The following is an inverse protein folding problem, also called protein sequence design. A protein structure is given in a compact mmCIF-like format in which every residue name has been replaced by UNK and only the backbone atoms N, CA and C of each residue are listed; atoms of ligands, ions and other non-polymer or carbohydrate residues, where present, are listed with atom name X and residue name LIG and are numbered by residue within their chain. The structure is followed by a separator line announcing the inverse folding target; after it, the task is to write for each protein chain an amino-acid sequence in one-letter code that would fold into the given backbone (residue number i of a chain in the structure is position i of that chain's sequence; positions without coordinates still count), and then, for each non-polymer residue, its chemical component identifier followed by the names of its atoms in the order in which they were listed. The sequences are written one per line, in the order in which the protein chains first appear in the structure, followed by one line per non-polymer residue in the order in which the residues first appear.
data_IF_958546400014
#
_entry.id   IF_958546400014
#
_cell.length_a   1.000
_cell.length_b   1.000
_cell.length_c   1.000
_cell.angle_alpha   90.00
_cell.angle_beta   90.00
_cell.angle_gamma   90.00
#
_symmetry.space_group_name_H-M   'P 1'
#
loop_
_entity.id
_entity.type
_entity.pdbx_description
1 polymer ?
#
# COMPACT_ATOMS: atom_id res chain seq x y z
N UNK A 1 -4.42 -1.24 -4.64
CA UNK A 1 -4.56 -2.19 -3.90
C UNK A 1 -3.57 -2.74 -2.83
N UNK A 2 -3.72 -3.18 -2.00
CA UNK A 2 -2.73 -3.53 -0.84
C UNK A 2 -2.41 -4.98 -0.84
N UNK A 3 -0.88 -5.33 -0.83
CA UNK A 3 -0.67 -6.06 -0.27
C UNK A 3 0.24 -6.74 0.95
N UNK A 4 -0.10 -7.44 1.35
CA UNK A 4 0.41 -7.80 2.52
C UNK A 4 1.40 -9.24 2.84
N UNK A 5 2.56 -8.94 2.68
CA UNK A 5 3.62 -10.14 2.70
C UNK A 5 4.07 -10.62 4.24
N UNK A 6 3.60 -11.78 4.88
CA UNK A 6 4.34 -11.99 6.19
C UNK A 6 5.33 -12.95 5.91
N UNK A 7 5.77 -12.88 6.83
CA UNK A 7 7.34 -13.22 7.26
C UNK A 7 7.50 -15.00 7.18
N UNK A 8 6.82 -15.31 7.45
CA UNK A 8 6.68 -17.28 6.62
C UNK A 8 5.91 -16.79 5.42
N UNK A 9 6.15 -16.25 4.41
CA UNK A 9 5.96 -16.11 2.70
C UNK A 9 4.56 -15.96 2.22
N UNK A 10 3.51 -16.16 3.46
CA UNK A 10 1.90 -16.01 2.80
C UNK A 10 1.55 -14.47 2.68
N UNK A 11 0.52 -14.55 1.52
CA UNK A 11 0.46 -13.38 0.96
C UNK A 11 -1.28 -13.32 0.89
N UNK A 12 -1.51 -11.42 1.54
CA UNK A 12 -2.89 -11.53 1.08
C UNK A 12 -3.05 -9.95 0.89
N UNK A 13 -4.24 -9.55 0.08
CA UNK A 13 -4.62 -9.16 -1.01
C UNK A 13 -5.89 -8.07 -0.60
N UNK A 14 -5.65 -6.83 -0.98
CA UNK A 14 -7.43 -5.92 -0.73
C UNK A 14 -7.56 -4.60 -1.32
N UNK A 15 -8.54 -4.16 -1.51
CA UNK A 15 -8.72 -3.30 -1.65
C UNK A 15 -8.79 -2.25 -0.62
N UNK A 16 -8.69 -2.40 0.29
CA UNK A 16 -8.88 -1.78 1.47
C UNK A 16 -8.16 -2.26 2.83
N UNK A 17 -7.23 -1.53 3.93
CA UNK A 17 -6.65 -2.39 5.07
C UNK A 17 -7.88 -3.50 5.78
N UNK A 18 -9.03 -2.82 5.35
CA UNK A 18 -10.69 -3.76 5.99
C UNK A 18 -10.66 -5.39 5.25
N UNK A 19 -10.53 -5.36 3.83
CA UNK A 19 -10.84 -5.97 3.24
C UNK A 19 -8.96 -6.81 3.10
N UNK A 20 -7.97 -6.57 3.04
CA UNK A 20 -7.27 -7.12 3.92
C UNK A 20 -6.92 -8.22 4.76
N UNK A 21 -7.42 -7.60 5.89
CA UNK A 21 -7.52 -8.40 7.05
C UNK A 21 -8.30 -9.26 7.04
N UNK A 22 -9.91 -9.20 6.34
CA UNK A 22 -10.80 -9.79 5.99
C UNK A 22 -10.16 -10.80 5.36
N UNK A 23 -9.11 -10.84 4.34
CA UNK A 23 -8.53 -12.39 3.54
C UNK A 23 -7.50 -12.90 4.48
N UNK A 24 -6.91 -12.35 5.37
CA UNK A 24 -6.15 -12.62 6.25
C UNK A 24 -6.88 -13.67 7.06
N UNK A 25 -8.33 -13.09 7.88
CA UNK A 25 -9.36 -14.20 8.72
C UNK A 25 -9.52 -14.81 7.86
N UNK A 26 -10.17 -15.45 6.45
CA UNK A 26 -10.35 -16.52 6.23
C UNK A 26 -9.76 -17.27 5.78
N UNK A 27 -8.30 -16.88 5.58
CA UNK A 27 -7.09 -17.95 5.65
C UNK A 27 -6.55 -18.48 6.82
N UNK A 28 -6.35 -18.03 7.94
CA UNK A 28 -6.05 -18.41 9.14
C UNK A 28 -6.63 -19.47 9.84
N UNK A 29 -6.10 -20.19 10.76
CA UNK A 29 -6.94 -20.82 11.70
C UNK A 29 -7.92 -20.00 12.73
N UNK A 30 -8.04 -19.29 12.26
CA UNK A 30 -8.90 -17.72 12.80
C UNK A 30 -9.91 -17.78 12.06
N UNK A 31 -10.42 -18.95 11.07
CA UNK A 31 -11.65 -18.12 10.30
C UNK A 31 -13.30 -18.13 11.09
N UNK A 32 -13.10 -19.13 11.96
CA UNK A 32 -14.17 -19.09 13.13
C UNK A 32 -14.69 -17.75 13.92
N UNK A 33 -13.78 -17.04 13.48
CA UNK A 33 -13.89 -16.00 14.64
C UNK A 33 -14.74 -15.15 14.74
N UNK A 34 -15.93 -14.37 14.73
CA UNK A 34 -17.23 -13.83 14.66
C UNK A 34 -17.11 -12.87 13.58
N UNK A 35 -16.07 -11.71 14.13
CA UNK A 35 -16.32 -10.64 13.18
C UNK A 35 -14.40 -10.19 12.83
N UNK A 36 -14.47 -9.07 12.12
CA UNK A 36 -12.79 -8.75 11.97
C UNK A 36 -12.03 -8.03 13.06
N UNK A 37 -12.76 -7.51 14.07
CA UNK A 37 -12.00 -7.05 15.71
C UNK A 37 -11.70 -7.97 16.66
N UNK A 38 -12.47 -9.43 16.60
CA UNK A 38 -12.64 -9.96 17.65
C UNK A 38 -10.72 -10.94 16.78
N UNK A 39 -10.83 -11.12 15.39
CA UNK A 39 -9.87 -11.58 15.14
C UNK A 39 -8.72 -10.82 14.93
N UNK A 40 -8.40 -9.75 15.10
CA UNK A 40 -7.27 -8.70 15.39
C UNK A 40 -6.73 -8.79 17.13
N UNK A 41 -8.01 -8.41 17.89
CA UNK A 41 -7.34 -9.30 19.06
C UNK A 41 -6.85 -10.18 19.29
N UNK A 42 -7.27 -11.50 18.50
CA UNK A 42 -6.96 -12.93 18.52
C UNK A 42 -5.57 -12.74 18.03
N UNK A 43 -4.95 -12.52 17.10
CA UNK A 43 -3.42 -12.46 16.55
C UNK A 43 -2.88 -11.59 17.95
N UNK A 44 -3.62 -10.29 18.15
CA UNK A 44 -2.63 -9.55 19.59
C UNK A 44 -2.33 -10.58 20.64
N UNK A 45 -3.39 -11.34 20.97
CA UNK A 45 -2.82 -12.11 21.80
C UNK A 45 -2.07 -13.52 21.91
N UNK A 46 -2.41 -14.30 20.44
CA UNK A 46 -1.48 -15.44 20.16
C UNK A 46 0.33 -14.57 20.17
N UNK A 47 0.41 -13.34 19.48
CA UNK A 47 1.41 -12.85 19.22
C UNK A 47 2.37 -12.34 20.52
N UNK A 48 1.48 -11.50 21.93
CA UNK A 48 2.33 -11.64 23.01
C UNK A 48 2.47 -13.37 23.44
N UNK A 49 1.36 -14.20 23.66
CA UNK A 49 1.61 -15.53 24.22
C UNK A 49 2.91 -15.99 23.54
N UNK A 50 3.16 -16.26 22.44
CA UNK A 50 4.24 -17.05 21.62
C UNK A 50 5.35 -16.17 21.61
N UNK A 51 5.56 -15.04 20.77
CA UNK A 51 6.46 -14.51 20.63
C UNK A 51 7.04 -13.35 21.78
N UNK A 52 5.80 -13.04 22.59
CA UNK A 52 6.31 -11.82 23.33
C UNK A 52 6.22 -10.40 23.07
N UNK A 53 5.27 -10.46 21.63
CA UNK A 53 5.08 -9.33 20.90
C UNK A 53 4.21 -8.34 21.04
N UNK A 54 3.71 -7.66 21.68
CA UNK A 54 2.79 -6.43 22.21
C UNK A 54 2.46 -6.02 20.64
N UNK A 55 1.58 -5.72 20.40
CA UNK A 55 0.71 -4.77 18.81
C UNK A 55 0.26 -3.74 19.55
N UNK A 56 0.60 -2.81 19.49
CA UNK A 56 -0.04 -0.86 19.69
C UNK A 56 -1.26 -1.03 18.47
N UNK A 57 -2.42 -0.67 18.42
CA UNK A 57 -3.36 -0.91 17.75
C UNK A 57 -4.06 1.11 17.80
N UNK A 58 -4.47 1.39 17.13
CA UNK A 58 -4.42 2.91 17.34
C UNK A 58 -6.01 3.23 16.36
N UNK A 59 -6.53 4.29 16.36
CA UNK A 59 -7.98 4.34 15.26
C UNK A 59 -9.11 3.74 16.21
N UNK A 60 -10.00 4.94 16.35
CA UNK A 60 -11.42 4.35 16.72
C UNK A 60 -12.64 3.97 15.51
N UNK A 61 -12.04 3.93 14.02
CA UNK A 61 -12.86 2.97 13.21
C UNK A 61 -12.73 2.06 13.03
N UNK A 62 -13.36 0.95 12.04
CA UNK A 62 -12.45 -0.72 12.44
C UNK A 62 -11.84 -0.28 10.98
N UNK A 63 -11.41 0.89 9.73
CA UNK A 63 -10.97 0.85 9.00
C UNK A 63 -9.54 0.96 9.50
N UNK A 64 -9.90 2.29 10.10
CA UNK A 64 -8.59 2.92 11.11
C UNK A 64 -7.61 2.12 11.63
N UNK A 65 -8.52 0.45 12.59
CA UNK A 65 -7.78 -0.01 13.40
C UNK A 65 -7.25 -1.03 12.22
N UNK A 66 -7.67 -1.65 11.22
CA UNK A 66 -7.42 -2.43 10.24
C UNK A 66 -5.95 -1.82 9.77
N UNK A 67 -5.92 -0.62 9.47
CA UNK A 67 -4.63 0.31 9.10
C UNK A 67 -3.48 0.05 10.11
N UNK A 68 -3.71 0.63 11.31
CA UNK A 68 -3.09 0.29 12.49
C UNK A 68 -2.28 -1.19 12.80
N UNK A 69 -3.24 -1.95 12.59
CA UNK A 69 -3.03 -3.37 12.32
C UNK A 69 -1.73 -4.03 11.00
N UNK A 70 -2.10 -3.22 10.20
CA UNK A 70 -1.37 -4.07 8.97
C UNK A 70 0.15 -3.22 9.29
N UNK A 71 0.06 -1.81 9.55
CA UNK A 71 1.24 -1.35 9.42
C UNK A 71 1.99 -1.33 11.04
N UNK A 72 1.41 -1.95 12.16
CA UNK A 72 2.14 -2.28 13.11
C UNK A 72 3.10 -3.75 12.82
N UNK A 73 1.85 -4.52 11.83
CA UNK A 73 2.70 -6.22 11.53
C UNK A 73 3.42 -5.64 10.74
N UNK A 74 4.07 -4.33 10.14
CA UNK A 74 5.28 -4.13 9.25
C UNK A 74 6.78 -3.29 10.03
N UNK A 75 6.04 -2.29 10.99
CA UNK A 75 6.84 -2.05 11.68
C UNK A 75 7.61 -2.72 12.65
N UNK A 76 6.81 -4.05 13.18
CA UNK A 76 7.55 -5.02 13.91
C UNK A 76 8.16 -6.38 12.90
N UNK A 77 8.35 -5.83 11.29
CA UNK A 77 8.89 -6.87 10.72
C UNK A 77 8.42 -8.25 10.72
N UNK A 78 7.07 -8.22 10.41
CA UNK A 78 5.78 -9.46 10.98
C UNK A 78 5.76 -9.56 9.52
N UNK A 79 5.40 -8.54 8.98
CA UNK A 79 5.24 -8.90 7.18
C UNK A 79 5.46 -7.15 6.54
N UNK A 80 5.34 -7.40 5.18
CA UNK A 80 5.99 -6.23 4.29
C UNK A 80 4.33 -5.26 3.77
N UNK A 81 4.49 -4.82 4.21
CA UNK A 81 2.72 -3.37 3.36
C UNK A 81 3.09 -3.48 2.12
N UNK A 82 2.84 -3.80 1.15
CA UNK A 82 3.02 -3.39 -0.42
C UNK A 82 1.63 -2.63 -0.61
N UNK A 83 1.88 -1.17 -1.60
CA UNK A 83 1.12 -0.54 -2.23
C UNK A 83 1.02 -1.01 -3.58
N UNK A 84 0.31 -1.79 -3.87
CA UNK A 84 0.21 -2.58 -5.28
C UNK A 84 -0.65 -1.58 -6.25
N UNK A 85 0.23 -0.97 -6.83
CA UNK A 85 -1.31 -0.51 -8.16
C UNK A 85 -1.97 -0.87 -9.20
N UNK A 86 -2.90 -0.79 -9.66
CA UNK A 86 -3.37 -1.07 -10.30
C UNK A 86 -3.87 0.08 -11.75
N UNK A 87 -2.74 0.89 -11.93
CA UNK A 87 -2.54 1.48 -12.98
C UNK A 87 -2.13 1.39 -13.98
N UNK A 88 -2.25 1.49 -15.08
CA UNK A 88 -2.35 1.27 -16.17
C UNK A 88 -0.82 2.37 -16.74
N UNK A 89 -0.06 2.20 -16.29
CA UNK A 89 1.28 3.40 -16.25
C UNK A 89 1.52 3.64 -17.86
N UNK A 90 1.36 2.80 -18.89
CA UNK A 90 1.37 3.17 -20.16
C UNK A 90 0.70 4.14 -20.88
N UNK A 91 -0.95 3.99 -20.23
CA UNK A 91 -2.06 4.87 -20.55
C UNK A 91 -1.54 5.62 -19.59
N UNK A 92 -1.48 6.09 -18.59
CA UNK A 92 -0.85 7.76 -17.93
C UNK A 92 0.09 7.95 -18.62
N UNK A 93 1.25 7.44 -18.84
CA UNK A 93 2.82 8.29 -19.75
C UNK A 93 2.32 8.47 -20.83
N UNK A 94 1.04 8.36 -21.51
CA UNK A 94 0.64 8.45 -22.78
C UNK A 94 -0.09 9.80 -22.43
N UNK A 95 -1.00 9.81 -21.44
CA UNK A 95 -1.78 11.04 -21.32
C UNK A 95 -0.85 12.19 -20.46
N UNK A 96 0.54 11.75 -20.11
CA UNK A 96 1.44 12.98 -19.89
C UNK A 96 1.60 13.88 -20.64
N UNK A 97 2.28 12.36 -21.79
CA UNK A 97 3.13 13.30 -22.69
C UNK A 97 2.27 14.20 -23.92
N UNK A 98 0.63 13.78 -24.05
CA UNK A 98 -0.06 14.00 -24.65
C UNK A 98 -0.39 15.65 -24.15
N UNK A 99 -1.17 15.43 -22.73
CA UNK A 99 -0.54 17.08 -21.92
C UNK A 99 0.27 18.07 -22.14
N UNK A 100 1.89 17.45 -22.10
CA UNK A 100 2.52 18.81 -22.40
C UNK A 100 2.59 18.82 -23.76
N UNK A 101 2.59 18.09 -24.49
CA UNK A 101 2.48 18.20 -26.58
C UNK A 101 1.08 19.31 -26.13
N UNK A 102 -0.04 18.59 -26.26
CA UNK A 102 -1.36 20.21 -26.37
C UNK A 102 -1.40 21.12 -25.62
N UNK A 103 -1.51 20.77 -24.53
CA UNK A 103 -1.41 22.26 -23.07
C UNK A 103 -0.07 22.61 -23.13
N UNK A 104 0.71 22.19 -22.71
CA UNK A 104 1.65 22.84 -22.45
C UNK A 104 2.93 23.53 -23.69
N UNK A 105 2.84 23.30 -24.72
CA UNK A 105 3.69 24.00 -25.76
C UNK A 105 4.71 22.75 -26.21
N UNK A 106 4.66 21.62 -25.89
CA UNK A 106 5.38 20.88 -25.72
C UNK A 106 6.55 20.34 -24.39
N UNK A 107 6.76 21.25 -23.36
CA UNK A 107 7.49 21.16 -22.65
C UNK A 107 7.37 20.19 -20.83
N UNK A 108 7.61 19.11 -21.54
CA UNK A 108 7.15 17.93 -20.73
C UNK A 108 7.92 18.26 -19.06
N UNK A 109 8.96 18.48 -18.92
CA UNK A 109 9.28 19.00 -17.51
C UNK A 109 8.14 20.13 -16.75
N UNK A 110 8.36 20.87 -17.50
CA UNK A 110 7.22 22.09 -17.08
C UNK A 110 5.06 21.36 -16.88
N UNK A 111 5.14 20.53 -17.58
CA UNK A 111 3.89 20.05 -17.69
C UNK A 111 3.72 18.95 -16.56
N UNK A 112 4.95 18.41 -16.14
CA UNK A 112 5.52 17.10 -15.44
C UNK A 112 5.06 17.81 -13.71
N UNK A 113 5.93 18.95 -13.60
CA UNK A 113 5.53 19.46 -12.16
C UNK A 113 4.09 20.15 -11.91
N UNK A 114 3.05 19.79 -12.43
CA UNK A 114 1.85 20.05 -12.54
C UNK A 114 1.21 19.25 -12.00
N UNK A 115 1.35 17.86 -13.34
CA UNK A 115 0.54 16.35 -13.47
C UNK A 115 1.20 16.02 -11.94
N UNK A 116 2.42 15.84 -11.96
CA UNK A 116 3.28 14.53 -10.69
C UNK A 116 2.24 14.61 -9.34
N UNK A 117 2.06 15.83 -8.77
CA UNK A 117 0.81 16.13 -7.52
C UNK A 117 -0.11 15.48 -7.61
N UNK A 118 -0.59 15.74 -8.85
CA UNK A 118 -2.42 15.14 -9.37
C UNK A 118 -2.39 13.70 -9.21
N UNK A 119 -1.60 13.48 -9.75
CA UNK A 119 -1.37 11.65 -10.35
C UNK A 119 -1.91 10.85 -8.87
N UNK A 120 -3.08 10.06 -8.40
CA UNK A 120 -3.29 9.16 -7.83
C UNK A 120 -2.58 8.10 -7.59
N UNK A 121 -1.09 8.22 -8.04
CA UNK A 121 -0.06 7.13 -8.18
C UNK A 121 0.60 6.64 -6.74
N UNK A 122 1.14 5.24 -6.45
CA UNK A 122 1.97 5.32 -5.16
C UNK A 122 3.23 5.32 -5.27
N UNK A 123 4.39 5.95 -4.19
CA UNK A 123 5.29 6.39 -4.57
C UNK A 123 5.95 5.59 -5.52
N UNK A 124 6.50 4.66 -5.56
CA UNK A 124 6.84 3.12 -6.36
C UNK A 124 6.28 3.32 -7.97
N UNK A 125 5.21 3.63 -8.08
CA UNK A 125 4.98 4.42 -9.67
C UNK A 125 5.25 5.74 -10.39
N UNK A 126 5.37 6.39 -9.27
CA UNK A 126 5.48 7.70 -9.62
C UNK A 126 6.92 7.62 -9.64
N UNK A 127 7.62 7.07 -9.13
CA UNK A 127 9.11 6.73 -9.54
C UNK A 127 9.36 6.26 -10.73
N UNK A 128 8.73 5.20 -11.25
CA UNK A 128 8.61 4.37 -12.55
C UNK A 128 8.19 5.71 -13.71
N UNK A 129 7.14 6.05 -13.36
CA UNK A 129 6.69 7.23 -14.24
C UNK A 129 7.42 8.35 -14.24
N UNK A 130 8.55 8.81 -13.55
CA UNK A 130 9.46 9.71 -13.44
C UNK A 130 10.80 8.87 -14.44
N UNK A 131 11.12 8.32 -14.51
CA UNK A 131 11.91 7.23 -14.92
C UNK A 131 11.58 7.25 -16.65
N UNK A 132 10.29 6.86 -16.87
CA UNK A 132 9.77 6.65 -17.83
C UNK A 132 9.49 8.02 -18.79
N UNK A 133 9.37 9.06 -18.28
CA UNK A 133 8.92 10.63 -18.77
C UNK A 133 10.92 11.04 -18.30
N UNK A 134 11.50 10.39 -18.40
CA UNK A 134 12.73 10.74 -18.45
C UNK A 134 13.41 12.25 -17.57
N UNK A 135 12.00 12.30 -16.63
CA UNK A 135 12.55 13.04 -15.48
C UNK A 135 13.30 12.15 -14.33
N UNK A 136 13.41 11.89 -13.92
CA UNK A 136 14.29 11.21 -12.84
C UNK A 136 15.36 11.78 -12.40
N UNK A 137 15.14 12.33 -11.18
CA UNK A 137 16.25 12.80 -10.17
C UNK A 137 17.41 12.20 -9.61
N UNK A 138 18.60 12.00 -10.38
CA UNK A 138 19.65 11.01 -9.97
C UNK A 138 19.63 12.04 -8.77
N UNK A 139 19.72 11.13 -7.16
CA UNK A 139 20.71 11.81 -6.70
C UNK A 139 21.96 11.53 -6.89
N UNK A 140 22.80 12.38 -7.14
CA UNK A 140 24.18 12.63 -6.78
C UNK A 140 24.32 12.44 -5.35
N UNK A 141 25.26 11.00 -4.80
CA UNK A 141 25.59 10.21 -3.73
C UNK A 141 26.68 11.11 -3.55
#
# INVERSE_FOLDING_TARGET
MLKLLLRDGEAFEGETALDLVRAMKGASMLSDVKDVLHYVAAVQGRLKEIEGIELTLTGEKLDDRCESFARELERLGLARLQHLSGADLDQVEHMVRETARLLNAGDLPGAWKFLRPKLRLTPDELGELDRRVGLHTKKED
#
